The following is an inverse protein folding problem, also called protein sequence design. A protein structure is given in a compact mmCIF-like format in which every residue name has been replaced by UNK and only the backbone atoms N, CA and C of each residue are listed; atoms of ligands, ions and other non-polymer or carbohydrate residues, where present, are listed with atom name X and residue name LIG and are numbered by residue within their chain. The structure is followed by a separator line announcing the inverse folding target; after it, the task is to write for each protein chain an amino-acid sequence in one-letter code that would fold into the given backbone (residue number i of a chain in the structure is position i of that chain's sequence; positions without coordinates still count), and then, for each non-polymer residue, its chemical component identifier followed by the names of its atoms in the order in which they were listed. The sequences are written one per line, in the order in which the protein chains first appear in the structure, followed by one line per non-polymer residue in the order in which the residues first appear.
data_IF_609366168969
#
_entry.id   IF_609366168969
#
_cell.length_a   1.000
_cell.length_b   1.000
_cell.length_c   1.000
_cell.angle_alpha   90.00
_cell.angle_beta   90.00
_cell.angle_gamma   90.00
#
_symmetry.space_group_name_H-M   'P 1'
#
loop_
_entity.id
_entity.type
_entity.pdbx_description
1 polymer ?
#
# COMPACT_ATOMS: atom_id res chain seq x y z
N UNK A 1 34.12 -10.33 10.47
CA UNK A 1 33.27 -9.64 9.83
C UNK A 1 34.15 -8.40 9.83
N UNK A 2 34.51 -7.73 8.70
CA UNK A 2 34.90 -6.29 8.94
C UNK A 2 33.72 -5.18 8.93
N UNK A 3 33.65 -3.94 9.53
CA UNK A 3 32.81 -2.91 10.02
C UNK A 3 32.21 -2.23 8.81
N UNK A 4 32.96 -2.64 7.23
CA UNK A 4 32.47 -2.66 6.40
C UNK A 4 31.04 -3.66 6.06
N UNK A 5 31.69 -4.87 5.59
CA UNK A 5 30.72 -5.95 5.36
C UNK A 5 29.59 -5.75 6.58
N UNK A 6 29.75 -5.10 7.87
CA UNK A 6 28.60 -5.31 8.18
C UNK A 6 27.65 -4.23 8.04
N UNK A 7 28.23 -3.08 7.53
CA UNK A 7 27.39 -1.86 6.94
C UNK A 7 26.91 -2.35 5.77
N UNK A 8 27.26 -2.82 4.32
CA UNK A 8 27.03 -3.37 3.18
C UNK A 8 25.54 -4.30 3.88
N UNK A 9 25.54 -6.09 4.50
CA UNK A 9 24.62 -6.05 4.69
C UNK A 9 23.86 -5.14 5.58
N UNK A 10 23.72 -4.09 6.43
CA UNK A 10 22.83 -3.64 7.03
C UNK A 10 22.20 -2.59 5.57
N UNK A 11 22.66 -2.18 5.02
CA UNK A 11 22.25 -1.39 3.40
C UNK A 11 21.54 -2.06 2.60
N UNK A 12 21.89 -3.86 2.68
CA UNK A 12 21.19 -4.63 2.12
C UNK A 12 19.87 -4.69 2.50
N UNK A 13 19.82 -5.40 3.96
CA UNK A 13 18.33 -5.54 4.77
C UNK A 13 17.33 -4.24 4.85
N UNK A 14 18.12 -3.05 4.73
CA UNK A 14 17.40 -1.98 4.69
C UNK A 14 16.71 -1.56 3.14
N UNK A 15 16.96 -2.03 2.04
CA UNK A 15 16.77 -2.09 0.95
C UNK A 15 15.51 -2.82 0.58
N UNK A 16 15.89 -4.19 1.06
CA UNK A 16 14.98 -5.41 1.42
C UNK A 16 13.59 -5.00 2.28
N UNK A 17 13.28 -4.32 3.09
CA UNK A 17 12.84 -4.04 4.16
C UNK A 17 11.60 -2.99 3.31
N UNK A 18 12.22 -2.31 3.07
CA UNK A 18 11.84 -1.12 2.31
C UNK A 18 10.97 -0.99 0.83
N UNK A 19 11.31 -2.20 0.15
CA UNK A 19 11.10 -2.62 -0.91
C UNK A 19 9.53 -3.51 -0.50
N UNK A 20 9.61 -4.10 0.36
CA UNK A 20 8.81 -4.97 0.96
C UNK A 20 7.26 -4.50 1.54
N UNK A 21 7.77 -3.11 2.26
CA UNK A 21 6.99 -1.81 2.19
C UNK A 21 6.16 -1.87 1.13
N UNK A 22 6.60 -1.43 0.01
CA UNK A 22 6.34 -0.34 -0.89
C UNK A 22 5.02 -1.82 -1.72
N UNK A 23 5.92 -2.56 -1.72
CA UNK A 23 4.70 -3.75 -2.63
C UNK A 23 3.49 -3.91 -1.82
N UNK A 24 3.38 -4.08 -0.25
CA UNK A 24 2.50 -3.94 0.74
C UNK A 24 1.73 -2.91 0.19
N UNK A 25 2.23 -2.09 0.34
CA UNK A 25 1.57 -0.39 -0.53
C UNK A 25 0.32 -0.51 -1.22
N UNK A 26 1.47 -1.45 -2.82
CA UNK A 26 0.84 -1.11 -4.26
C UNK A 26 -0.42 -2.36 -3.91
N UNK A 27 -0.61 -3.29 -3.31
CA UNK A 27 -1.19 -4.29 -3.49
C UNK A 27 -2.64 -3.55 -2.77
N UNK A 28 -2.28 -2.52 -1.63
CA UNK A 28 -3.98 -1.82 -0.76
C UNK A 28 -3.95 -0.74 -1.48
N UNK A 29 -3.27 -0.27 -2.99
CA UNK A 29 -3.58 0.08 -3.73
C UNK A 29 -4.41 -0.34 -5.49
N UNK A 30 -3.78 -1.49 -5.25
CA UNK A 30 -4.76 -2.23 -6.17
C UNK A 30 -6.32 -2.63 -6.34
N UNK A 31 -6.18 -3.18 -4.88
CA UNK A 31 -7.67 -2.94 -3.98
C UNK A 31 -8.53 -1.99 -4.12
N UNK A 32 -7.99 -0.95 -4.03
CA UNK A 32 -8.95 0.15 -3.81
C UNK A 32 -9.73 0.91 -5.40
N UNK A 33 -8.52 0.75 -6.12
CA UNK A 33 -8.35 0.95 -7.60
C UNK A 33 -9.59 -0.01 -8.48
N UNK A 34 -9.54 -1.04 -8.03
CA UNK A 34 -10.39 -1.82 -8.71
C UNK A 34 -11.92 -1.47 -7.99
N UNK A 35 -12.20 -1.93 -6.59
CA UNK A 35 -13.05 -1.67 -5.62
C UNK A 35 -13.81 0.14 -6.71
N UNK A 36 -13.06 1.25 -6.55
CA UNK A 36 -13.47 2.00 -7.33
C UNK A 36 -14.24 2.28 -9.04
N UNK A 37 -13.34 1.24 -9.70
CA UNK A 37 -13.68 1.12 -11.29
C UNK A 37 -14.85 0.11 -10.96
N UNK A 38 -14.94 -0.94 -10.31
CA UNK A 38 -16.55 -1.58 -10.39
C UNK A 38 -17.62 -0.70 -10.14
N UNK A 39 -17.39 -0.12 -8.87
CA UNK A 39 -18.55 0.89 -8.20
C UNK A 39 -18.68 1.70 -9.61
N UNK A 40 -17.80 2.52 -10.24
CA UNK A 40 -18.14 2.99 -11.03
C UNK A 40 -18.71 2.91 -12.71
N UNK A 41 -18.27 0.96 -12.91
CA UNK A 41 -18.85 0.85 -13.59
C UNK A 41 -20.42 0.05 -13.34
N UNK A 42 -20.85 -0.29 -12.57
CA UNK A 42 -22.30 -0.35 -11.74
C UNK A 42 -23.00 1.08 -11.86
N UNK A 43 -22.70 1.93 -11.13
CA UNK A 43 -23.05 3.06 -11.08
C UNK A 43 -23.14 3.63 -12.99
N UNK A 44 -22.61 3.54 -13.50
CA UNK A 44 -22.99 3.79 -15.12
C UNK A 44 -23.67 2.81 -15.76
N UNK A 45 -23.89 1.29 -15.12
CA UNK A 45 -24.38 0.43 -15.89
C UNK A 45 -26.03 1.49 -15.36
N UNK A 46 -26.48 1.40 -13.96
CA UNK A 46 -27.80 2.26 -13.82
C UNK A 46 -28.08 3.08 -14.03
N UNK A 47 -27.24 4.29 -14.26
CA UNK A 47 -27.41 5.48 -14.94
C UNK A 47 -27.72 5.05 -16.42
N UNK A 48 -28.18 3.85 -17.30
CA UNK A 48 -27.91 3.96 -18.35
C UNK A 48 -29.39 3.05 -18.94
N UNK A 49 -29.66 2.61 -17.79
CA UNK A 49 -30.23 1.10 -18.09
C UNK A 49 -32.14 1.41 -17.04
N UNK A 50 -31.51 2.47 -16.40
CA UNK A 50 -32.52 2.57 -14.73
C UNK A 50 -32.74 1.96 -13.84
N UNK A 51 -31.47 0.68 -14.03
CA UNK A 51 -31.64 -0.67 -13.36
C UNK A 51 -31.31 -0.26 -11.56
N UNK A 52 -31.20 -0.86 -10.78
CA UNK A 52 -30.83 -0.46 -9.45
C UNK A 52 -30.06 -1.54 -8.95
N UNK A 53 -28.80 -2.10 -9.51
CA UNK A 53 -27.96 -3.23 -9.39
C UNK A 53 -27.04 -2.86 -8.07
N UNK A 54 -26.23 -1.63 -8.24
CA UNK A 54 -25.77 -0.80 -6.95
C UNK A 54 -25.42 -1.70 -5.86
N UNK A 55 -26.78 -1.69 -4.91
CA UNK A 55 -26.42 -2.00 -3.71
C UNK A 55 -25.89 -3.58 -3.37
N UNK A 56 -26.76 -4.51 -4.28
CA UNK A 56 -26.50 -6.04 -4.40
C UNK A 56 -25.02 -6.52 -4.70
N UNK A 57 -25.04 -5.26 -5.78
CA UNK A 57 -23.36 -5.68 -6.41
C UNK A 57 -22.07 -5.52 -5.31
N UNK A 58 -22.11 -4.18 -4.48
CA UNK A 58 -21.16 -3.83 -3.68
C UNK A 58 -21.32 -4.82 -2.95
N UNK A 59 -22.14 -4.95 -2.28
CA UNK A 59 -22.13 -5.97 -0.82
C UNK A 59 -21.42 -7.30 -1.14
N UNK A 60 -21.63 -7.97 -2.48
CA UNK A 60 -20.54 -8.75 -2.76
C UNK A 60 -19.13 -8.93 -3.05
N UNK A 61 -18.88 -7.36 -3.74
CA UNK A 61 -17.55 -6.76 -3.57
C UNK A 61 -17.18 -6.93 -2.52
N UNK A 62 -17.83 -6.15 -1.39
CA UNK A 62 -17.05 -6.24 0.09
C UNK A 62 -16.40 -7.93 0.77
N UNK A 63 -17.02 -8.96 0.05
CA UNK A 63 -16.84 -10.10 0.29
C UNK A 63 -15.63 -10.80 0.09
N UNK A 64 -15.41 -10.06 -1.21
CA UNK A 64 -14.65 -10.79 -2.23
C UNK A 64 -12.96 -10.72 -1.52
N UNK A 65 -12.42 -11.54 -1.93
CA UNK A 65 -10.43 -11.51 -0.85
C UNK A 65 -9.74 -10.37 -1.33
N UNK A 66 -10.06 -10.10 -2.31
CA UNK A 66 -8.85 -9.03 -3.23
C UNK A 66 -9.22 -7.38 -2.76
N UNK A 67 -10.82 -7.40 -1.49
CA UNK A 67 -10.79 -6.65 -1.00
C UNK A 67 -10.92 -6.52 0.63
N UNK A 68 -9.97 -7.47 0.90
CA UNK A 68 -10.07 -7.56 2.33
C UNK A 68 -8.76 -7.41 2.90
N UNK A 69 -8.34 -5.86 3.14
CA UNK A 69 -7.02 -5.43 3.25
C UNK A 69 -6.41 -5.51 5.23
N UNK A 70 -6.92 -5.88 5.79
CA UNK A 70 -6.20 -5.73 7.16
C UNK A 70 -5.33 -5.96 7.32
N UNK A 71 -4.69 -7.63 6.97
CA UNK A 71 -3.62 -7.76 7.00
C UNK A 71 -2.13 -7.11 6.25
N UNK A 72 -2.76 -6.78 5.41
CA UNK A 72 -1.88 -5.74 4.42
C UNK A 72 -1.52 -4.72 4.89
N UNK A 73 -2.47 -3.70 5.75
CA UNK A 73 -2.26 -2.85 6.26
C UNK A 73 -1.56 -2.44 7.98
N UNK A 74 -1.80 -3.99 8.54
CA UNK A 74 -1.51 -4.46 9.73
C UNK A 74 0.33 -4.43 9.06
N UNK A 75 0.80 -5.68 8.42
CA UNK A 75 2.05 -5.40 7.69
C UNK A 75 2.59 -4.63 7.48
N UNK A 76 1.93 -3.63 6.94
CA UNK A 76 2.68 -2.08 6.20
C UNK A 76 3.09 -1.13 7.74
N UNK A 77 2.18 -1.47 8.90
CA UNK A 77 2.57 -0.81 10.15
C UNK A 77 3.93 -1.38 10.73
N UNK A 78 3.97 -2.50 10.45
CA UNK A 78 5.23 -3.37 10.91
C UNK A 78 6.40 -3.04 10.25
N UNK A 79 5.96 -2.61 9.37
CA UNK A 79 7.23 -2.49 8.21
C UNK A 79 8.13 -1.17 8.82
N UNK A 80 7.10 -0.22 8.79
CA UNK A 80 7.19 1.20 9.19
C UNK A 80 7.89 1.12 10.55
N UNK A 81 7.32 0.93 11.49
CA UNK A 81 7.77 0.85 13.16
C UNK A 81 9.46 0.00 12.91
N UNK A 82 9.52 -1.35 11.97
CA UNK A 82 10.75 -1.73 11.42
C UNK A 82 11.59 -0.98 11.20
N UNK A 83 10.97 0.17 10.40
CA UNK A 83 11.95 1.02 9.56
C UNK A 83 12.70 1.50 10.66
N UNK A 84 12.01 2.62 11.36
CA UNK A 84 12.39 3.45 12.19
C UNK A 84 12.91 2.87 13.75
N UNK A 85 12.46 1.81 13.61
CA UNK A 85 13.61 1.32 15.10
C UNK A 85 15.16 0.56 14.72
N UNK A 86 15.33 0.19 13.54
CA UNK A 86 16.29 -0.49 12.45
C UNK A 86 17.26 0.54 11.94
N UNK A 87 16.66 1.81 11.07
CA UNK A 87 16.91 2.34 10.46
C UNK A 87 16.75 3.82 11.19
N UNK A 88 17.07 4.17 12.07
CA UNK A 88 17.04 5.86 12.69
C UNK A 88 17.24 6.86 11.35
N UNK A 89 16.36 8.08 10.98
CA UNK A 89 17.18 8.79 9.77
C UNK A 89 18.20 9.17 10.41
N UNK A 90 19.38 8.99 9.25
CA UNK A 90 20.66 9.65 8.69
C UNK A 90 20.39 10.80 9.19
N UNK A 91 21.38 11.77 10.43
CA UNK A 91 21.23 13.19 10.06
C UNK A 91 21.97 13.73 8.89
N UNK A 92 21.83 13.17 8.11
CA UNK A 92 21.94 13.34 6.56
C UNK A 92 21.67 13.18 5.48
N UNK A 93 20.40 13.72 4.50
CA UNK A 93 20.18 13.67 3.53
C UNK A 93 20.56 13.16 2.31
N UNK A 94 20.83 12.43 2.08
CA UNK A 94 21.44 12.09 0.52
C UNK A 94 20.82 11.05 -0.01
N UNK A 95 19.90 10.45 0.55
CA UNK A 95 19.69 8.95 -0.39
C UNK A 95 18.24 9.46 -1.11
N UNK A 96 18.05 9.52 -2.38
CA UNK A 96 16.90 9.39 -3.62
C UNK A 96 16.33 8.46 -3.31
N UNK A 97 16.02 7.22 -2.42
CA UNK A 97 14.86 5.78 -2.72
C UNK A 97 13.86 6.97 -1.59
N UNK A 98 14.31 7.33 -0.68
CA UNK A 98 13.12 7.18 0.70
C UNK A 98 12.20 8.74 0.68
N UNK A 99 12.52 9.63 -0.29
CA UNK A 99 11.61 10.63 -0.85
C UNK A 99 10.61 9.96 -1.87
N UNK A 100 10.82 8.58 -2.66
CA UNK A 100 9.97 8.00 -3.38
C UNK A 100 8.93 7.15 -2.61
N UNK A 101 9.26 6.47 -1.50
CA UNK A 101 8.97 5.86 -0.33
C UNK A 101 7.55 6.77 0.46
N UNK A 102 7.90 7.68 0.74
CA UNK A 102 7.50 8.82 1.57
C UNK A 102 6.48 9.82 0.70
N UNK A 103 6.97 9.69 -0.58
CA UNK A 103 5.67 10.09 -1.76
C UNK A 103 4.73 9.09 -2.10
N UNK A 104 4.71 7.90 -2.04
CA UNK A 104 3.63 6.97 -1.68
C UNK A 104 2.67 7.02 -1.02
N UNK A 105 3.71 7.00 0.54
CA UNK A 105 2.83 7.34 1.65
C UNK A 105 1.33 8.78 1.40
N UNK A 106 2.41 9.40 1.07
CA UNK A 106 1.23 10.75 0.37
C UNK A 106 0.50 11.10 -0.49
N UNK A 107 0.39 9.47 -1.56
CA UNK A 107 -0.71 8.58 -2.47
C UNK A 107 -1.56 8.18 -1.20
N UNK A 108 -2.33 8.83 -0.61
CA UNK A 108 -3.41 8.77 0.46
C UNK A 108 -4.21 7.61 -0.28
N UNK A 109 -4.55 6.47 0.30
CA UNK A 109 -5.53 5.32 -0.32
C UNK A 109 -6.95 6.15 -0.30
N UNK A 110 -7.12 6.22 -1.35
CA UNK A 110 -8.80 6.97 -1.79
C UNK A 110 -9.46 6.13 -0.65
N UNK A 111 -9.88 7.24 0.62
CA UNK A 111 -10.29 6.53 1.63
C UNK A 111 -11.96 6.36 1.41
N UNK A 112 -12.25 4.48 0.83
CA UNK A 112 -13.84 4.48 0.59
C UNK A 112 -14.38 4.79 1.81
N UNK A 113 -15.15 5.53 1.45
CA UNK A 113 -16.42 5.35 2.62
C UNK A 113 -17.00 4.05 2.82
#
# INVERSE_FOLDING_TARGET
PSDLDFKDEMAKIRKEIVNFHGEMFLLMNYSNINYTGLAKIVKKHDKRTGGVLRLPFIQKVLEQPFFTTDLISKLVKECETTIESVFPPPEYSDLPDFDVIQSLQLLSPIQIP
#
